data_IF_413733241739
#
_entry.id   IF_413733241739
#
_cell.length_a   1.000
_cell.length_b   1.000
_cell.length_c   1.000
_cell.angle_alpha   90.00
_cell.angle_beta   90.00
_cell.angle_gamma   90.00
#
_symmetry.space_group_name_H-M   'P 1'
#
loop_
_entity.id
_entity.type
_entity.pdbx_description
1 polymer ?
#
# COMPACT_ATOMS: atom_id res chain seq x y z
N UNK A 1 2.74 3.12 8.55
CA UNK A 1 1.63 3.25 9.29
C UNK A 1 0.11 4.10 9.34
N UNK A 2 0.37 5.19 8.61
CA UNK A 2 -0.86 5.81 8.25
C UNK A 2 -2.15 5.68 7.67
N UNK A 3 -1.81 4.54 6.83
CA UNK A 3 -2.16 3.73 6.29
C UNK A 3 -3.24 2.61 7.23
N UNK A 4 -2.91 2.72 7.80
CA UNK A 4 -3.20 1.35 9.17
C UNK A 4 -4.14 2.57 9.96
N UNK A 5 -3.87 3.38 10.31
CA UNK A 5 -4.38 4.13 11.05
C UNK A 5 -5.92 4.56 10.36
N UNK A 6 -5.84 4.54 9.42
CA UNK A 6 -6.86 5.18 8.66
C UNK A 6 -7.94 4.14 8.42
N UNK A 7 -7.54 2.66 8.17
CA UNK A 7 -8.57 1.39 8.19
C UNK A 7 -9.27 1.13 9.51
N UNK A 8 -8.35 1.18 10.59
CA UNK A 8 -8.82 1.39 12.13
C UNK A 8 -10.28 2.94 12.66
N UNK A 9 -10.27 4.02 11.74
CA UNK A 9 -11.27 5.26 11.59
C UNK A 9 -12.10 4.55 10.91
N UNK A 10 -13.76 4.77 11.71
CA UNK A 10 -14.40 4.16 11.72
C UNK A 10 -15.12 4.33 10.58
N UNK A 11 -14.90 5.49 9.69
CA UNK A 11 -15.25 5.72 8.81
C UNK A 11 -14.91 5.09 7.89
N UNK A 12 -13.64 4.67 7.68
CA UNK A 12 -12.90 4.22 6.67
C UNK A 12 -12.87 2.33 6.28
N UNK A 13 -12.76 1.83 7.23
CA UNK A 13 -13.59 0.32 6.98
C UNK A 13 -14.94 0.22 6.84
N UNK A 14 -15.78 0.92 7.22
CA UNK A 14 -17.00 0.85 6.63
C UNK A 14 -17.46 1.52 5.14
N UNK A 15 -16.71 2.00 4.65
CA UNK A 15 -16.72 3.03 2.94
C UNK A 15 -17.32 4.25 3.38
N UNK A 16 -17.35 4.83 3.92
CA UNK A 16 -17.92 5.89 4.09
C UNK A 16 -17.40 7.30 3.86
N UNK A 17 -17.18 8.08 3.11
CA UNK A 17 -16.82 8.80 2.48
C UNK A 17 -16.63 10.50 3.31
N UNK A 18 -16.28 11.48 2.83
CA UNK A 18 -16.78 12.60 3.41
C UNK A 18 -17.48 13.53 2.48
N UNK A 19 -17.61 12.80 1.37
CA UNK A 19 -18.98 12.98 0.45
C UNK A 19 -20.57 12.07 0.30
N UNK A 20 -20.25 11.14 0.87
CA UNK A 20 -21.44 10.44 1.88
C UNK A 20 -21.78 11.12 3.03
N UNK A 21 -21.31 11.22 3.53
CA UNK A 21 -21.46 11.80 5.22
C UNK A 21 -20.45 13.13 5.94
N UNK A 22 -21.19 14.45 5.85
CA UNK A 22 -20.62 14.74 6.76
C UNK A 22 -20.15 14.68 8.20
N UNK A 23 -20.26 13.35 8.55
CA UNK A 23 -19.43 13.12 9.93
C UNK A 23 -18.43 12.72 9.93
N UNK A 24 -17.72 12.55 8.71
CA UNK A 24 -16.59 11.89 8.35
C UNK A 24 -15.66 13.19 8.81
N UNK A 25 -15.68 13.99 8.37
CA UNK A 25 -14.60 15.44 8.72
C UNK A 25 -14.82 15.50 9.95
N UNK A 26 -16.27 16.07 10.28
CA UNK A 26 -16.48 15.90 12.17
C UNK A 26 -16.03 14.87 12.98
N UNK A 27 -15.76 13.68 12.93
CA UNK A 27 -15.75 12.83 13.74
C UNK A 27 -14.21 13.06 13.70
N UNK A 28 -13.34 13.13 12.64
CA UNK A 28 -11.56 13.14 12.56
C UNK A 28 -11.49 14.39 13.14
N UNK A 29 -11.99 15.59 13.25
CA UNK A 29 -11.56 16.48 13.67
C UNK A 29 -12.42 16.87 15.18
N UNK A 30 -13.22 16.42 15.78
CA UNK A 30 -13.45 16.26 16.82
C UNK A 30 -12.49 14.91 17.75
N UNK A 31 -11.99 14.12 17.40
CA UNK A 31 -11.09 13.01 17.93
C UNK A 31 -9.49 14.19 18.00
N UNK A 32 -9.13 14.76 17.13
CA UNK A 32 -8.30 15.48 17.07
C UNK A 32 -8.13 16.80 17.78
N UNK A 33 -8.92 17.36 18.14
CA UNK A 33 -8.99 18.09 19.50
C UNK A 33 -8.75 17.59 20.81
N UNK A 34 -8.93 16.36 20.68
CA UNK A 34 -9.18 15.73 22.05
C UNK A 34 -7.63 14.14 22.04
N UNK A 35 -7.22 14.39 21.13
CA UNK A 35 -6.11 13.18 20.70
C UNK A 35 -5.27 12.96 21.90
N UNK A 36 -4.99 13.79 22.70
CA UNK A 36 -4.27 14.28 24.01
C UNK A 36 -4.91 12.94 25.14
N UNK A 37 -6.15 13.31 25.13
CA UNK A 37 -6.82 12.09 26.17
C UNK A 37 -7.01 10.63 25.77
N UNK A 38 -6.99 10.46 25.13
CA UNK A 38 -6.89 9.15 24.21
C UNK A 38 -5.66 8.29 24.16
N UNK A 39 -4.51 9.07 24.36
CA UNK A 39 -2.88 8.52 24.56
C UNK A 39 -3.24 6.96 25.42
N UNK A 40 -2.44 6.30 24.56
CA UNK A 40 -2.03 4.82 25.95
C UNK A 40 -0.74 4.38 25.65
N UNK A 41 -0.06 4.21 26.83
CA UNK A 41 1.30 3.64 26.80
C UNK A 41 1.68 2.20 26.96
N UNK A 42 0.68 1.76 26.73
CA UNK A 42 0.76 0.01 27.19
C UNK A 42 -0.25 -0.92 26.12
N UNK A 43 0.23 -2.01 25.48
CA UNK A 43 -0.71 -2.84 24.91
C UNK A 43 -1.43 -3.17 25.80
N UNK A 44 -1.22 -3.59 27.34
CA UNK A 44 -1.62 -4.40 28.21
C UNK A 44 -0.77 -5.70 28.64
N UNK A 45 0.11 -5.79 28.09
CA UNK A 45 0.60 -7.19 27.87
C UNK A 45 2.20 -6.55 27.48
N UNK A 46 3.76 -7.74 28.24
CA UNK A 46 4.99 -7.57 27.86
C UNK A 46 5.16 -8.29 26.11
N UNK A 47 6.22 -8.28 25.38
CA UNK A 47 6.65 -9.14 24.45
C UNK A 47 6.61 -10.35 24.43
N UNK A 48 7.59 -10.96 25.33
CA UNK A 48 7.26 -12.22 25.50
C UNK A 48 5.24 -12.89 25.69
N UNK A 49 4.45 -12.57 25.66
CA UNK A 49 3.04 -12.79 26.25
C UNK A 49 2.20 -12.38 24.63
N UNK A 50 1.20 -12.94 24.09
CA UNK A 50 0.53 -13.94 23.62
C UNK A 50 0.27 -12.36 22.18
N UNK A 51 -0.20 -11.14 22.47
CA UNK A 51 -0.03 -10.68 22.02
C UNK A 51 0.88 -9.88 20.53
N UNK A 52 2.12 -10.24 21.13
CA UNK A 52 3.42 -10.03 20.38
C UNK A 52 3.70 -11.60 19.94
N UNK A 53 3.75 -12.21 20.71
CA UNK A 53 4.64 -13.60 20.31
C UNK A 53 3.80 -14.64 19.45
N UNK A 54 2.16 -13.53 19.49
CA UNK A 54 1.59 -14.44 17.79
C UNK A 54 1.84 -13.54 16.41
N UNK A 55 2.47 -12.48 16.94
CA UNK A 55 2.75 -11.28 15.39
C UNK A 55 4.01 -12.05 14.74
N UNK A 56 4.22 -13.04 15.56
CA UNK A 56 5.42 -13.55 14.67
C UNK A 56 5.68 -15.47 14.11
N UNK A 57 4.12 -15.43 14.60
CA UNK A 57 4.56 -16.76 14.10
C UNK A 57 4.34 -17.18 12.82
N UNK A 58 3.48 -16.13 11.86
CA UNK A 58 3.54 -16.66 10.64
C UNK A 58 4.93 -15.64 9.79
N UNK A 59 5.75 -16.17 9.03
CA UNK A 59 6.55 -15.87 8.45
C UNK A 59 6.51 -15.06 7.10
N UNK A 60 5.17 -15.25 6.50
CA UNK A 60 4.42 -14.50 5.35
C UNK A 60 3.93 -13.12 6.25
N UNK A 61 4.92 -12.12 6.01
CA UNK A 61 4.37 -10.86 6.58
C UNK A 61 3.02 -10.46 5.49
N UNK A 62 2.67 -10.97 4.22
CA UNK A 62 1.71 -10.26 3.29
C UNK A 62 0.35 -10.86 4.18
N UNK A 63 0.61 -12.33 4.26
CA UNK A 63 -0.90 -12.98 5.08
C UNK A 63 -1.25 -12.41 6.49
N UNK A 64 0.00 -12.32 7.47
CA UNK A 64 -0.09 -12.09 8.28
C UNK A 64 -0.34 -10.60 8.60
N UNK A 65 -0.36 -9.53 7.85
CA UNK A 65 -0.17 -8.43 8.40
C UNK A 65 -2.12 -8.13 7.24
N UNK A 66 -2.14 -9.08 6.06
CA UNK A 66 -4.06 -8.39 5.45
C UNK A 66 -4.86 -8.92 7.07
N UNK A 67 -4.39 -10.38 7.53
CA UNK A 67 -5.57 -10.68 8.22
C UNK A 67 -5.45 -10.01 10.16
N UNK A 68 -4.38 -9.62 10.45
CA UNK A 68 -3.70 -8.38 11.14
C UNK A 68 -4.69 -7.32 10.84
N UNK A 69 -4.31 -6.48 10.15
CA UNK A 69 -4.95 -5.06 9.91
C UNK A 69 -6.56 -5.89 9.41
N UNK A 70 -6.81 -6.59 9.26
CA UNK A 70 -8.65 -7.19 8.92
C UNK A 70 -9.06 -6.79 10.53
N UNK A 71 -8.54 -7.72 11.30
CA UNK A 71 -9.45 -7.96 13.13
C UNK A 71 -9.65 -6.29 13.36
N UNK A 72 -8.35 -5.41 13.28
CA UNK A 72 -8.82 -3.77 13.42
C UNK A 72 -9.76 -2.93 12.62
N UNK A 73 -9.84 -3.33 11.20
CA UNK A 73 -10.61 -2.74 10.59
C UNK A 73 -12.59 -3.18 10.50
N UNK A 74 -12.18 -4.68 11.36
CA UNK A 74 -13.76 -5.47 11.77
C UNK A 74 -14.25 -4.51 12.88
N UNK A 75 -13.25 -3.90 13.50
CA UNK A 75 -13.72 -3.24 14.96
C UNK A 75 -14.16 -2.00 14.50
N UNK A 76 -13.39 -1.12 14.12
CA UNK A 76 -13.85 0.21 13.13
C UNK A 76 -14.99 0.08 12.65
N UNK A 77 -15.44 -0.52 11.50
CA UNK A 77 -16.45 -1.01 11.18
C UNK A 77 -17.86 -1.16 11.78
N UNK A 78 -17.48 -1.87 13.00
CA UNK A 78 -18.49 -2.12 13.97
C UNK A 78 -18.64 -1.14 14.64
N UNK A 79 -17.39 -0.39 14.91
CA UNK A 79 -17.39 1.29 15.60
C UNK A 79 -18.61 2.24 15.18
N UNK A 80 -18.28 2.29 14.13
CA UNK A 80 -18.84 3.05 12.56
C UNK A 80 -20.74 3.11 13.01
N UNK A 81 -21.10 1.74 12.51
CA UNK A 81 -22.55 1.79 13.04
C UNK A 81 -22.95 1.98 14.69
N UNK A 82 -22.38 1.56 15.46
CA UNK A 82 -22.91 1.04 16.64
C UNK A 82 -22.65 2.78 17.81
N UNK A 83 -21.38 3.43 16.73
CA UNK A 83 -21.39 4.83 18.27
C UNK A 83 -20.75 5.83 17.23
N UNK A 84 -20.06 5.60 15.99
CA UNK A 84 -19.34 6.85 15.70
C UNK A 84 -20.06 7.83 13.99
N UNK A 85 -21.64 7.43 13.57
CA UNK A 85 -22.29 7.31 12.44
C UNK A 85 -22.87 9.04 13.28
N UNK A 86 -23.42 9.73 12.27
CA UNK A 86 -23.72 10.92 12.60
C UNK A 86 -25.33 10.92 13.50
N UNK A 87 -25.68 9.76 13.56
CA UNK A 87 -26.85 9.52 14.28
C UNK A 87 -26.76 9.24 15.63
N UNK A 88 -25.53 9.72 15.74
CA UNK A 88 -25.38 8.96 17.37
C UNK A 88 -24.85 10.16 18.19
N UNK A 89 -24.47 10.05 19.73
CA UNK A 89 -24.38 11.72 20.52
C UNK A 89 -23.29 12.05 21.03
N UNK A 90 -22.68 12.90 20.94
CA UNK A 90 -21.24 13.12 21.57
C UNK A 90 -20.39 11.96 22.53
N UNK A 91 -21.39 11.94 23.40
CA UNK A 91 -20.69 10.80 24.48
C UNK A 91 -20.54 9.47 23.47
N UNK A 92 -21.59 8.83 23.01
CA UNK A 92 -20.76 7.86 21.79
C UNK A 92 -19.48 8.07 20.94
N UNK A 93 -19.67 9.29 20.71
CA UNK A 93 -18.42 9.60 19.34
C UNK A 93 -17.12 9.71 20.22
N UNK A 94 -17.07 10.06 21.73
CA UNK A 94 -16.42 10.10 22.73
C UNK A 94 -15.78 8.59 22.91
N UNK A 95 -16.44 7.82 23.06
CA UNK A 95 -16.08 6.21 23.24
C UNK A 95 -15.86 5.64 21.93
N UNK A 96 -15.96 6.32 20.93
CA UNK A 96 -15.95 5.35 19.65
C UNK A 96 -14.52 6.36 19.09
N UNK A 97 -14.29 7.27 19.76
CA UNK A 97 -12.57 7.97 19.23
C UNK A 97 -11.77 7.36 20.41
N UNK A 98 -11.69 6.81 21.98
CA UNK A 98 -11.25 6.33 22.68
C UNK A 98 -10.96 4.86 22.24
N UNK A 99 -11.56 4.08 21.44
CA UNK A 99 -11.40 2.52 21.56
C UNK A 99 -10.69 2.52 20.01
N UNK A 100 -11.15 3.40 18.97
CA UNK A 100 -10.57 3.48 18.24
C UNK A 100 -8.79 3.56 17.86
N UNK A 101 -8.61 4.61 18.95
CA UNK A 101 -7.35 5.51 18.78
C UNK A 101 -6.41 4.64 19.65
N UNK A 102 -6.66 3.95 20.54
CA UNK A 102 -6.22 2.91 21.28
C UNK A 102 -5.70 1.82 20.30
N UNK A 103 -7.20 1.30 19.74
CA UNK A 103 -6.61 0.13 18.58
C UNK A 103 -5.74 0.80 17.83
N UNK A 104 -5.67 2.03 17.52
CA UNK A 104 -4.61 1.86 16.22
C UNK A 104 -3.26 2.28 16.98
N UNK A 105 -3.24 2.44 18.03
CA UNK A 105 -1.60 3.12 18.67
C UNK A 105 -1.40 1.17 19.09
N UNK A 106 -1.98 0.70 19.40
CA UNK A 106 -1.75 -0.92 20.10
C UNK A 106 -1.38 -1.87 18.65
N UNK A 107 -2.24 -1.51 17.35
CA UNK A 107 -1.68 -2.21 16.53
C UNK A 107 -0.66 -1.78 15.65
N UNK A 108 -0.69 -0.51 15.58
CA UNK A 108 0.77 0.31 15.12
C UNK A 108 2.16 -0.29 15.84
N UNK A 109 1.90 -0.45 17.27
CA UNK A 109 3.27 -1.18 18.17
C UNK A 109 3.54 -2.54 17.46
N UNK A 110 2.02 -3.48 17.22
CA UNK A 110 2.13 -4.67 16.72
C UNK A 110 3.45 -4.45 15.25
N UNK A 111 2.61 -3.70 14.76
CA UNK A 111 3.58 -3.18 13.20
C UNK A 111 5.19 -3.07 13.80
N UNK A 112 4.96 -2.03 14.39
CA UNK A 112 6.82 -1.70 14.96
C UNK A 112 7.16 -2.56 15.48
N UNK A 113 7.11 -3.77 16.22
CA UNK A 113 6.90 -4.95 16.87
C UNK A 113 8.26 -6.10 15.92
N UNK A 114 6.60 -6.36 15.06
CA UNK A 114 6.74 -7.02 13.61
C UNK A 114 8.63 -6.72 13.15
N UNK A 115 7.86 -5.16 12.64
CA UNK A 115 9.32 -5.00 11.87
C UNK A 115 10.52 -4.85 12.34
N UNK A 116 11.09 -4.53 13.19
CA UNK A 116 12.17 -4.62 13.74
C UNK A 116 12.72 -6.38 14.40
N UNK A 117 11.89 -7.18 14.25
CA UNK A 117 12.55 -8.50 14.23
C UNK A 117 12.62 -8.94 13.32
N UNK A 118 11.76 -8.53 11.96
CA UNK A 118 12.13 -8.74 10.45
C UNK A 118 13.60 -8.43 10.36
N UNK A 119 13.45 -6.82 10.09
CA UNK A 119 15.04 -6.29 9.89
C UNK A 119 16.18 -6.77 10.97
N UNK A 120 16.27 -6.69 11.91
CA UNK A 120 17.17 -7.71 12.88
C UNK A 120 17.39 -8.78 12.60
N UNK A 121 16.43 -9.72 12.36
CA UNK A 121 16.76 -11.50 11.93
C UNK A 121 17.09 -11.52 10.60
N UNK A 122 16.77 -10.45 9.23
CA UNK A 122 17.13 -10.32 7.86
C UNK A 122 16.29 -11.54 7.09
N UNK A 123 14.93 -11.55 8.08
CA UNK A 123 13.42 -12.39 7.85
C UNK A 123 13.10 -12.04 6.30
N UNK A 124 13.21 -12.74 5.43
CA UNK A 124 13.28 -12.42 3.72
C UNK A 124 11.33 -13.19 4.13
N UNK A 125 10.00 -12.70 3.49
CA UNK A 125 8.84 -12.93 3.61
C UNK A 125 8.66 -13.56 2.39
N UNK A 126 9.09 -13.77 1.16
CA UNK A 126 9.27 -13.54 0.07
C UNK A 126 9.56 -15.37 -0.83
N UNK A 127 10.71 -15.99 0.28
CA UNK A 127 11.43 -16.94 0.44
C UNK A 127 10.23 -18.06 -0.47
N UNK A 128 10.57 -18.98 -1.14
CA UNK A 128 9.66 -19.83 -1.76
C UNK A 128 8.35 -20.10 -2.29
N UNK A 129 7.54 -18.93 -2.27
CA UNK A 129 6.66 -18.43 -2.81
C UNK A 129 6.67 -18.10 -4.12
N UNK A 130 5.04 -18.31 -4.31
CA UNK A 130 4.35 -18.10 -5.71
C UNK A 130 4.20 -16.41 -5.96
N UNK A 131 4.51 -15.75 -7.11
CA UNK A 131 4.20 -14.09 -7.84
C UNK A 131 2.39 -14.18 -8.13
N UNK A 132 1.41 -13.88 -6.99
CA UNK A 132 0.53 -13.49 -7.09
C UNK A 132 0.18 -12.26 -7.99
N UNK A 133 0.73 -11.18 -7.11
CA UNK A 133 0.83 -10.02 -7.64
C UNK A 133 2.67 -9.35 -7.39
N UNK A 134 2.43 -8.07 -8.77
CA UNK A 134 3.59 -7.53 -8.78
C UNK A 134 3.36 -6.05 -8.13
N UNK A 135 4.29 -5.30 -7.62
CA UNK A 135 3.75 -3.93 -7.41
C UNK A 135 5.19 -3.08 -8.26
N UNK A 136 4.43 -1.89 -9.00
CA UNK A 136 5.59 -1.39 -9.47
C UNK A 136 5.58 0.24 -8.53
N UNK A 137 6.69 0.71 -7.92
CA UNK A 137 6.89 2.07 -7.34
C UNK A 137 7.77 2.83 -8.47
N UNK A 138 6.96 3.86 -8.46
CA UNK A 138 7.54 4.51 -9.92
C UNK A 138 8.07 6.21 -10.02
N UNK A 139 9.00 6.69 -9.67
CA UNK A 139 9.22 7.66 -9.58
C UNK A 139 9.54 8.35 -10.83
N UNK A 140 8.79 9.36 -10.90
CA UNK A 140 8.92 10.32 -12.19
C UNK A 140 9.97 10.97 -11.77
N UNK A 141 10.81 11.89 -13.01
CA UNK A 141 12.21 12.88 -12.80
C UNK A 141 10.73 14.16 -12.76
N UNK A 142 11.09 14.75 -11.86
CA UNK A 142 10.81 16.31 -11.36
C UNK A 142 11.20 17.55 -12.29
N UNK A 143 12.63 16.93 -13.17
CA UNK A 143 12.35 17.73 -13.91
C UNK A 143 11.39 18.31 -15.03
N UNK A 144 11.59 19.34 -15.62
CA UNK A 144 10.74 20.15 -16.53
C UNK A 144 9.89 19.37 -17.49
N UNK A 145 9.05 18.78 -18.03
CA UNK A 145 8.48 17.89 -19.19
C UNK A 145 8.66 16.22 -18.63
N UNK A 146 9.10 16.13 -17.51
CA UNK A 146 9.46 14.74 -17.55
C UNK A 146 8.15 13.91 -17.36
N UNK A 147 6.68 14.19 -16.78
CA UNK A 147 5.54 13.08 -17.02
C UNK A 147 4.87 13.25 -18.69
N UNK A 148 4.17 12.24 -18.42
CA UNK A 148 3.75 12.00 -19.58
C UNK A 148 2.01 11.35 -19.48
N UNK A 149 1.25 12.04 -20.73
CA UNK A 149 -0.15 12.02 -20.86
C UNK A 149 -0.26 10.40 -21.75
N UNK A 150 0.83 10.02 -22.64
CA UNK A 150 1.22 8.47 -23.05
C UNK A 150 0.69 7.31 -22.46
N UNK A 151 0.12 6.35 -23.22
CA UNK A 151 -0.32 5.26 -22.41
C UNK A 151 0.90 4.39 -22.07
N UNK A 152 1.14 4.45 -20.98
CA UNK A 152 2.24 3.32 -19.97
C UNK A 152 1.94 2.00 -19.71
N UNK A 153 2.41 1.00 -20.16
CA UNK A 153 2.67 -0.40 -19.66
C UNK A 153 3.55 -0.74 -18.89
N UNK A 154 3.07 -1.66 -17.87
CA UNK A 154 4.61 -2.86 -17.86
C UNK A 154 3.90 -4.15 -18.15
N UNK A 155 5.16 -5.05 -18.25
CA UNK A 155 5.27 -6.05 -18.87
C UNK A 155 6.66 -7.01 -18.36
N UNK A 156 6.41 -8.36 -18.44
CA UNK A 156 7.30 -9.49 -17.77
C UNK A 156 7.36 -10.31 -18.93
N UNK A 157 8.39 -11.24 -19.14
CA UNK A 157 8.82 -12.13 -19.99
C UNK A 157 9.22 -13.56 -18.86
N UNK A 158 8.70 -14.83 -19.10
CA UNK A 158 8.87 -15.65 -17.96
C UNK A 158 10.71 -16.81 -19.09
N UNK A 159 10.79 -17.60 -18.36
CA UNK A 159 11.82 -18.47 -18.97
C UNK A 159 11.58 -19.34 -19.98
N UNK A 160 10.34 -19.36 -19.61
CA UNK A 160 9.26 -20.41 -20.46
C UNK A 160 8.75 -19.55 -22.12
N UNK A 161 9.33 -18.17 -22.08
CA UNK A 161 8.73 -17.76 -23.02
C UNK A 161 7.65 -16.67 -23.48
N UNK A 162 6.42 -17.39 -22.30
CA UNK A 162 4.92 -16.50 -21.86
C UNK A 162 5.30 -14.74 -21.53
N UNK A 163 4.29 -13.87 -21.80
CA UNK A 163 4.71 -12.56 -21.47
C UNK A 163 2.77 -12.25 -20.99
N UNK A 164 3.00 -10.89 -20.35
CA UNK A 164 1.90 -10.90 -19.81
C UNK A 164 2.74 -9.38 -19.74
N UNK A 165 1.15 -8.39 -20.08
CA UNK A 165 1.42 -7.03 -20.01
C UNK A 165 0.13 -6.44 -19.22
N UNK A 166 0.04 -5.24 -19.09
CA UNK A 166 -0.92 -4.32 -18.21
C UNK A 166 -0.75 -2.88 -18.62
N UNK A 167 -1.22 -2.27 -18.41
CA UNK A 167 -1.82 -0.86 -18.94
C UNK A 167 -1.52 -0.38 -17.11
N UNK A 168 -0.52 0.81 -16.98
CA UNK A 168 -0.41 1.01 -15.46
C UNK A 168 -1.38 2.37 -15.74
N UNK A 169 -2.97 2.65 -15.27
CA UNK A 169 -3.96 3.76 -14.80
C UNK A 169 -4.65 3.76 -13.77
N UNK A 170 -4.34 4.42 -13.08
CA UNK A 170 -4.81 4.68 -11.47
C UNK A 170 -6.10 5.36 -11.75
N UNK A 171 -7.09 5.59 -10.81
CA UNK A 171 -8.49 7.01 -10.73
C UNK A 171 -7.27 8.19 -10.26
N UNK A 172 -7.14 8.84 -11.23
CA UNK A 172 -5.97 10.38 -10.98
C UNK A 172 -5.68 10.52 -11.82
N UNK A 173 -4.50 11.30 -11.84
CA UNK A 173 -3.37 11.75 -13.19
C UNK A 173 -1.92 10.63 -13.11
N UNK A 174 -1.94 10.28 -13.59
CA UNK A 174 -0.76 9.62 -13.42
C UNK A 174 0.92 9.76 -14.38
N UNK A 175 1.82 9.50 -14.45
CA UNK A 175 3.06 9.62 -14.40
C UNK A 175 3.17 11.36 -14.44
N UNK A 176 2.58 12.37 -13.42
CA UNK A 176 3.29 13.37 -14.03
C UNK A 176 4.20 14.04 -12.99
N UNK A 177 4.89 15.08 -13.50
CA UNK A 177 6.28 15.51 -13.26
C UNK A 177 6.58 15.27 -11.80
N UNK A 178 7.77 14.75 -11.04
CA UNK A 178 7.57 15.10 -9.78
C UNK A 178 7.15 13.44 -8.99
N UNK A 179 6.14 12.99 -9.72
CA UNK A 179 5.53 11.76 -9.05
C UNK A 179 6.10 10.73 -8.45
N UNK A 180 5.61 9.79 -7.71
CA UNK A 180 5.48 8.84 -7.06
C UNK A 180 4.30 7.81 -7.13
N UNK A 181 4.26 7.10 -8.17
CA UNK A 181 2.76 6.44 -8.87
C UNK A 181 2.88 4.84 -8.04
N UNK A 182 2.35 4.42 -7.56
CA UNK A 182 1.84 2.58 -7.14
C UNK A 182 1.25 2.38 -7.95
N UNK A 183 1.11 0.95 -8.94
CA UNK A 183 0.53 -0.30 -9.58
C UNK A 183 0.68 -1.32 -9.05
N UNK A 184 -0.19 -2.11 -9.06
CA UNK A 184 -0.33 -3.30 -8.67
C UNK A 184 -0.99 -4.57 -9.65
N UNK A 185 0.06 -5.66 -10.06
CA UNK A 185 -0.42 -6.29 -11.55
C UNK A 185 -0.87 -7.28 -10.80
N UNK A 186 -2.16 -8.19 -10.83
CA UNK A 186 -2.35 -9.35 -10.95
C UNK A 186 -1.69 -10.53 -12.16
N UNK A 187 -0.84 -11.59 -11.98
CA UNK A 187 -0.50 -12.35 -12.66
C UNK A 187 -1.67 -13.62 -12.94
N UNK A 188 -1.52 -14.06 -14.22
CA UNK A 188 -2.56 -14.86 -14.88
C UNK A 188 -2.14 -16.57 -14.70
N UNK A 189 -0.78 -16.43 -14.45
CA UNK A 189 -0.05 -18.07 -13.70
C UNK A 189 0.57 -17.55 -12.52
N UNK A 190 -0.48 -18.25 -11.39
CA UNK A 190 -0.54 -18.19 -9.90
C UNK A 190 0.67 -18.79 -9.54
N UNK A 191 1.61 -19.55 -10.18
CA UNK A 191 2.31 -20.73 -9.66
C UNK A 191 3.79 -20.37 -9.89
N UNK A 192 3.81 -19.29 -10.71
CA UNK A 192 5.06 -18.74 -11.19
C UNK A 192 5.94 -18.17 -9.66
N UNK A 193 7.43 -18.13 -9.62
CA UNK A 193 8.09 -18.24 -8.75
C UNK A 193 9.28 -16.30 -9.64
N UNK A 194 8.97 -15.68 -8.52
CA UNK A 194 10.30 -14.97 -9.00
C UNK A 194 11.44 -14.86 -9.76
N UNK A 195 11.76 -16.09 -9.68
CA UNK A 195 12.94 -16.67 -10.59
C UNK A 195 12.70 -16.90 -12.43
N UNK A 196 11.53 -17.35 -12.73
CA UNK A 196 10.66 -17.98 -13.23
C UNK A 196 10.70 -16.32 -14.39
N UNK A 197 10.44 -15.37 -14.00
CA UNK A 197 10.53 -13.82 -14.69
C UNK A 197 11.68 -13.44 -14.87
N UNK A 198 11.94 -14.04 -16.41
CA UNK A 198 13.51 -13.19 -16.76
C UNK A 198 13.68 -12.33 -17.01
N UNK A 199 12.53 -11.32 -18.00
CA UNK A 199 12.77 -10.21 -18.44
C UNK A 199 11.43 -9.19 -17.88
N UNK A 200 12.08 -8.01 -17.44
CA UNK A 200 10.82 -6.94 -17.11
C UNK A 200 10.98 -5.67 -17.83
N UNK A 201 9.97 -5.11 -18.27
CA UNK A 201 10.19 -3.59 -19.34
C UNK A 201 8.91 -2.48 -18.77
N UNK A 202 9.05 -1.25 -18.97
CA UNK A 202 7.87 -0.47 -19.44
C UNK A 202 7.85 0.17 -20.52
N UNK A 203 6.91 0.04 -21.77
CA UNK A 203 6.28 0.27 -22.65
C UNK A 203 5.45 1.38 -22.90
N UNK A 204 5.93 2.16 -23.48
CA UNK A 204 5.44 3.64 -23.59
C UNK A 204 4.91 3.75 -25.28
N UNK A 205 3.28 3.89 -25.51
CA UNK A 205 2.45 4.24 -26.90
C UNK A 205 2.09 5.68 -26.48
N UNK A 206 2.24 6.36 -27.71
CA UNK A 206 1.79 7.59 -28.08
C UNK A 206 0.38 7.76 -27.99
N UNK A 207 -0.44 8.87 -27.16
CA UNK A 207 -1.67 9.03 -26.98
C UNK A 207 -2.17 10.00 -28.37
N UNK A 208 -1.31 10.51 -28.64
CA UNK A 208 -1.43 11.68 -29.53
C UNK A 208 -0.65 11.69 -30.94
N UNK A 209 -0.60 12.34 -31.98
CA UNK A 209 0.72 12.65 -32.98
C UNK A 209 1.92 13.49 -32.31
N UNK A 210 1.87 14.16 -31.60
CA UNK A 210 2.38 15.25 -30.53
C UNK A 210 3.12 14.30 -29.99
N UNK A 211 5.03 14.78 -29.70
CA UNK A 211 6.01 14.20 -28.91
C UNK A 211 5.54 14.51 -27.74
N UNK A 212 5.34 13.26 -26.69
CA UNK A 212 5.01 13.18 -25.22
C UNK A 212 6.62 12.45 -25.09
N UNK A 213 7.31 12.72 -23.92
CA UNK A 213 8.59 12.09 -23.84
C UNK A 213 8.57 12.02 -22.14
N UNK A 214 8.87 10.75 -21.90
CA UNK A 214 8.88 10.41 -20.42
C UNK A 214 9.84 10.15 -19.95
N UNK A 215 10.37 10.58 -18.68
CA UNK A 215 11.40 10.73 -18.08
C UNK A 215 11.45 10.04 -16.25
N UNK A 216 11.71 8.53 -16.10
CA UNK A 216 11.57 7.76 -15.00
C UNK A 216 12.65 8.27 -14.44
N UNK A 217 13.21 8.73 -12.47
CA UNK A 217 14.11 8.80 -12.45
C UNK A 217 14.71 7.32 -11.70
N UNK A 218 13.57 6.13 -11.12
CA UNK A 218 13.61 5.30 -10.16
C UNK A 218 12.47 4.57 -10.55
N UNK A 219 12.83 3.41 -10.38
CA UNK A 219 11.76 2.21 -10.31
C UNK A 219 11.85 1.27 -10.09
N UNK A 220 11.15 0.63 -8.93
CA UNK A 220 11.03 -0.23 -7.48
C UNK A 220 9.80 -1.60 -8.14
N UNK A 221 10.16 -2.58 -8.32
CA UNK A 221 9.70 -4.20 -8.20
C UNK A 221 9.23 -4.70 -6.96
N UNK A 222 8.25 -4.65 -6.48
CA UNK A 222 7.98 -5.30 -5.09
C UNK A 222 7.15 -6.97 -5.15
N UNK A 223 7.78 -7.61 -4.77
CA UNK A 223 7.33 -9.25 -5.00
C UNK A 223 7.19 -9.82 -3.92
N UNK A 224 6.02 -10.18 -3.10
CA UNK A 224 5.76 -11.08 -1.98
C UNK A 224 6.25 -11.03 -0.94
N UNK A 225 6.69 -9.03 -0.60
CA UNK A 225 6.81 -8.00 0.51
C UNK A 225 8.02 -7.83 0.68
N UNK A 226 9.02 -8.13 -0.80
CA UNK A 226 10.44 -7.53 -1.12
C UNK A 226 10.29 -6.70 -2.56
N UNK A 227 11.38 -6.16 -2.23
CA UNK A 227 11.99 -5.25 -3.04
C UNK A 227 12.88 -6.06 -4.24
N UNK A 228 12.07 -6.65 -5.42
CA UNK A 228 13.12 -7.78 -6.41
C UNK A 228 13.62 -6.76 -7.24
N UNK A 229 13.42 -5.95 -7.93
CA UNK A 229 13.86 -4.58 -8.50
C UNK A 229 14.36 -3.55 -8.40
N UNK A 230 15.14 -2.76 -8.13
CA UNK A 230 15.59 -1.46 -7.56
C UNK A 230 16.51 -1.02 -9.01
N UNK A 231 15.93 -0.01 -9.72
CA UNK A 231 16.74 0.42 -10.93
C UNK A 231 16.25 1.89 -10.97
N UNK A 232 17.74 2.54 -11.04
CA UNK A 232 17.79 4.25 -11.52
C UNK A 232 17.44 3.84 -13.32
N UNK A 233 16.86 4.89 -13.51
CA UNK A 233 16.94 5.32 -15.32
C UNK A 233 17.30 6.57 -15.84
N UNK A 234 16.42 7.19 -15.34
CA UNK A 234 17.01 8.91 -15.28
C UNK A 234 17.39 8.82 -17.15
N UNK A 235 16.74 8.34 -17.71
CA UNK A 235 16.59 8.78 -19.58
C UNK A 235 15.41 8.88 -19.93
N UNK A 236 15.39 9.55 -21.32
CA UNK A 236 13.91 9.82 -22.08
C UNK A 236 13.55 9.00 -22.61
N UNK A 237 12.32 8.64 -22.28
CA UNK A 237 11.77 7.46 -23.00
C UNK A 237 10.46 8.13 -24.26
N UNK A 238 10.99 8.05 -25.48
CA UNK A 238 10.39 8.82 -26.38
C UNK A 238 9.32 7.90 -27.71
N UNK A 239 8.18 8.38 -28.00
CA UNK A 239 7.81 7.66 -29.03
C UNK A 239 7.11 6.74 -28.45
N UNK A 240 6.74 5.46 -29.46
CA UNK A 240 6.57 3.63 -29.21
C UNK A 240 7.91 3.52 -28.64
N UNK A 241 8.10 3.38 -27.79
CA UNK A 241 9.85 2.76 -27.14
C UNK A 241 9.55 1.84 -25.60
N UNK A 242 9.94 0.58 -25.97
CA UNK A 242 10.39 -0.21 -24.72
C UNK A 242 11.69 -0.06 -23.77
N UNK A 243 11.62 -0.28 -22.48
CA UNK A 243 12.80 0.49 -21.77
C UNK A 243 12.65 -0.96 -20.77
N UNK A 244 13.29 -1.78 -20.93
CA UNK A 244 13.94 -2.93 -20.14
C UNK A 244 14.48 -2.41 -18.98
N UNK A 245 14.11 -2.93 -17.69
CA UNK A 245 14.36 -2.99 -16.44
C UNK A 245 15.04 -4.29 -15.82
N UNK A 246 14.74 -5.23 -16.26
CA UNK A 246 15.44 -6.92 -15.98
C UNK A 246 15.73 -7.38 -17.31
#
# INVERSE_FOLDING_TARGET
MHYFGDIDTPYHPANVTAVDSAGHVKFETFAEERKEQYKINTAGCKTNEAFYTDILKNKDFNAWSKEYARGFAKTGKSIYYSHASMSHSWDYWDYAAKVTLANSQKGTAGYIYRFLHDVSEGNDPSVGKNVKELVAYISTSGEKDAGTDDYMYFGIKTKDGKTQEWEMDNPGNDFMTGSKDTYTFKLKDENLKIDDIQNMWIRKRKYTAISDAYKPENIKIIANGKVVVDKDINEWISGNSTYNIK
#
